data_IF_150105856206
#
_entry.id   IF_150105856206
#
_cell.length_a   1.000
_cell.length_b   1.000
_cell.length_c   1.000
_cell.angle_alpha   90.00
_cell.angle_beta   90.00
_cell.angle_gamma   90.00
#
_symmetry.space_group_name_H-M   'P 1'
#
loop_
_entity.id
_entity.type
_entity.pdbx_description
1 polymer ?
#
# COMPACT_ATOMS: atom_id res chain seq x y z
N UNK A 1 -20.40 8.76 10.59
CA UNK A 1 -20.69 8.06 9.53
C UNK A 1 -19.65 7.35 8.76
N UNK A 2 -19.91 6.11 8.88
CA UNK A 2 -18.58 5.49 7.98
C UNK A 2 -19.01 5.44 6.42
N UNK A 3 -18.14 6.07 6.08
CA UNK A 3 -17.98 6.61 4.20
C UNK A 3 -17.98 4.68 4.29
N UNK A 4 -18.35 4.01 3.54
CA UNK A 4 -18.69 2.98 2.39
C UNK A 4 -17.71 3.63 1.08
N UNK A 5 -16.70 2.29 1.50
CA UNK A 5 -15.70 2.73 0.12
C UNK A 5 -16.46 2.56 -1.21
N UNK A 6 -15.76 3.27 -2.03
CA UNK A 6 -16.45 2.60 -3.85
C UNK A 6 -15.77 1.13 -4.25
N UNK A 7 -16.56 0.35 -4.16
CA UNK A 7 -16.27 -0.75 -4.02
C UNK A 7 -16.45 -1.88 -2.95
N UNK A 8 -17.12 -1.97 -2.14
CA UNK A 8 -17.43 -2.64 -0.97
C UNK A 8 -18.86 -3.05 -1.67
N UNK A 9 -19.00 -3.47 -2.44
CA UNK A 9 -20.15 -4.00 -3.35
C UNK A 9 -19.65 -4.85 -4.54
N UNK A 10 -18.74 -5.15 -4.50
CA UNK A 10 -17.88 -5.77 -5.51
C UNK A 10 -17.20 -6.80 -5.15
N UNK A 11 -17.06 -7.24 -3.93
CA UNK A 11 -16.19 -8.43 -3.67
C UNK A 11 -17.53 -9.63 -3.81
N UNK A 12 -16.96 -10.10 -5.13
CA UNK A 12 -16.79 -11.20 -5.78
C UNK A 12 -15.76 -12.02 -5.78
N UNK A 13 -16.09 -13.33 -6.54
CA UNK A 13 -14.51 -14.01 -6.43
C UNK A 13 -13.95 -13.62 -7.85
N UNK A 14 -12.58 -12.95 -7.01
CA UNK A 14 -12.13 -14.26 -6.23
C UNK A 14 -11.47 -13.59 -4.84
N UNK A 15 -12.06 -12.50 -4.43
CA UNK A 15 -12.27 -12.32 -2.70
C UNK A 15 -12.52 -13.03 -2.09
N UNK A 16 -12.06 -13.25 -1.21
CA UNK A 16 -12.41 -14.31 0.14
C UNK A 16 -12.72 -13.31 1.47
N UNK A 17 -13.70 -13.23 2.25
CA UNK A 17 -13.67 -12.68 3.28
C UNK A 17 -12.63 -13.12 4.58
N UNK A 18 -12.39 -12.36 5.05
CA UNK A 18 -10.80 -12.04 5.84
C UNK A 18 -11.72 -12.05 7.48
N UNK A 19 -11.58 -13.58 8.17
CA UNK A 19 -12.11 -13.56 9.86
C UNK A 19 -11.01 -12.81 10.13
N UNK A 20 -11.95 -12.10 10.81
CA UNK A 20 -11.04 -10.63 11.95
C UNK A 20 -11.49 -11.39 13.32
N UNK A 21 -9.64 -11.55 14.04
CA UNK A 21 -9.63 -12.04 15.48
C UNK A 21 -9.20 -10.99 15.97
N UNK A 22 -9.73 -9.30 15.95
CA UNK A 22 -9.16 -8.33 16.93
C UNK A 22 -7.97 -7.96 16.55
N UNK A 23 -6.72 -8.38 16.24
CA UNK A 23 -5.32 -7.80 16.20
C UNK A 23 -5.03 -7.28 14.84
N UNK A 24 -4.18 -6.63 15.11
CA UNK A 24 -3.48 -5.83 13.53
C UNK A 24 -2.35 -5.38 13.42
N UNK A 25 -1.91 -4.21 12.61
CA UNK A 25 -0.12 -4.29 12.50
C UNK A 25 -0.55 -2.64 12.42
N UNK A 26 0.60 -2.38 12.80
CA UNK A 26 1.17 -1.35 12.56
C UNK A 26 1.94 -0.98 11.12
N UNK A 27 1.95 -0.20 10.10
CA UNK A 27 2.77 -0.28 8.73
C UNK A 27 3.10 0.91 8.44
N UNK A 28 4.25 1.27 8.30
CA UNK A 28 4.87 2.41 7.77
C UNK A 28 4.94 2.61 6.20
N UNK A 29 4.56 3.63 5.97
CA UNK A 29 4.32 3.94 4.39
C UNK A 29 5.42 5.46 4.62
N UNK A 30 5.79 5.57 2.72
CA UNK A 30 6.60 6.87 2.95
C UNK A 30 5.84 8.08 2.43
N UNK A 31 5.58 9.24 3.22
CA UNK A 31 4.42 10.18 3.01
C UNK A 31 5.32 10.54 1.35
N UNK A 32 4.77 11.46 0.03
CA UNK A 32 5.09 12.39 -0.51
C UNK A 32 5.62 13.29 -0.07
N UNK A 33 6.80 14.27 -0.58
CA UNK A 33 7.51 15.61 0.01
C UNK A 33 6.68 16.63 -0.54
N UNK A 34 5.79 16.46 -1.17
CA UNK A 34 5.20 17.88 -1.76
C UNK A 34 3.94 17.66 -1.36
N UNK A 35 3.39 16.71 -0.52
CA UNK A 35 2.08 16.48 -0.07
C UNK A 35 1.49 17.09 0.69
N UNK A 36 -0.10 17.89 1.06
CA UNK A 36 -0.36 18.75 2.26
C UNK A 36 -1.22 17.63 3.18
N UNK A 37 -1.39 16.14 3.15
CA UNK A 37 -1.83 15.56 3.91
C UNK A 37 -0.67 14.31 3.65
N UNK A 38 -0.56 13.57 4.74
CA UNK A 38 0.66 12.36 4.32
C UNK A 38 -0.36 11.08 3.44
N UNK A 39 -0.26 11.23 2.29
CA UNK A 39 -0.55 10.06 0.90
C UNK A 39 1.16 9.86 0.66
N UNK A 40 1.11 8.43 0.36
CA UNK A 40 1.88 7.86 -0.36
C UNK A 40 2.87 8.55 -1.05
N UNK A 41 4.27 8.38 -1.71
CA UNK A 41 4.87 9.24 -2.80
C UNK A 41 4.58 8.61 -3.98
N UNK A 42 3.70 9.30 -4.33
CA UNK A 42 3.36 9.26 -6.48
C UNK A 42 4.29 9.93 -7.00
N UNK A 43 4.71 10.99 -6.59
CA UNK A 43 5.95 11.86 -7.57
C UNK A 43 7.38 11.45 -7.60
N UNK A 44 7.49 10.42 -7.19
CA UNK A 44 8.40 9.83 -7.20
C UNK A 44 8.89 9.02 -8.15
N UNK A 45 9.98 9.19 -8.77
CA UNK A 45 10.20 8.59 -9.92
C UNK A 45 11.11 7.65 -9.59
N UNK A 46 11.14 6.15 -10.56
CA UNK A 46 12.09 5.11 -10.08
C UNK A 46 11.94 4.44 -8.61
N UNK A 47 10.87 4.48 -7.59
CA UNK A 47 10.36 4.09 -6.00
C UNK A 47 8.58 4.06 -6.80
N UNK A 48 8.52 2.63 -5.90
CA UNK A 48 6.93 1.92 -6.41
C UNK A 48 6.41 1.79 -5.18
N UNK A 49 5.95 3.12 -4.46
CA UNK A 49 5.22 3.63 -3.76
C UNK A 49 3.79 3.13 -3.92
N UNK A 50 3.24 2.00 -4.31
CA UNK A 50 1.97 2.32 -4.31
C UNK A 50 0.42 1.83 -3.09
N UNK A 51 1.64 1.60 -1.76
CA UNK A 51 0.66 1.64 -0.26
C UNK A 51 0.69 2.40 0.50
N UNK A 52 0.15 2.88 1.13
CA UNK A 52 -1.39 2.41 1.09
C UNK A 52 -2.06 2.76 -0.23
N UNK A 53 -3.10 1.95 -1.25
CA UNK A 53 -3.57 2.74 -2.13
C UNK A 53 -5.24 2.79 -1.38
N UNK A 54 -5.34 4.50 -1.17
CA UNK A 54 -6.14 4.82 -0.27
C UNK A 54 -7.10 5.02 -1.07
N UNK A 55 -7.03 5.22 -2.39
CA UNK A 55 -8.54 5.55 -3.57
C UNK A 55 -9.25 4.32 -3.87
N UNK A 56 -8.62 2.94 -3.86
CA UNK A 56 -9.44 1.68 -3.67
C UNK A 56 -9.62 1.22 -2.59
N UNK A 57 -8.96 1.31 -1.63
CA UNK A 57 -8.50 0.60 0.23
C UNK A 57 -8.18 -0.09 -0.30
N UNK A 58 -6.99 -0.74 -1.16
CA UNK A 58 -6.61 -1.72 -1.05
C UNK A 58 -4.66 -1.85 -0.75
N UNK A 59 -4.38 -3.16 0.05
CA UNK A 59 -2.94 -3.27 0.32
C UNK A 59 -2.09 -4.30 -0.67
N UNK A 60 -1.35 -3.93 -1.17
CA UNK A 60 -0.29 -5.15 -1.68
C UNK A 60 -1.51 -5.78 -3.00
N UNK A 61 -2.08 -5.04 -3.45
CA UNK A 61 -2.57 -5.09 -4.81
C UNK A 61 -2.19 -5.26 -5.98
N UNK A 62 -1.52 -3.44 -5.66
CA UNK A 62 -1.02 -2.76 -7.23
C UNK A 62 0.35 -2.48 -6.69
N UNK A 63 0.99 -3.02 -5.52
CA UNK A 63 2.55 -3.35 -4.99
C UNK A 63 3.11 -4.81 -4.42
N UNK A 64 4.18 -4.63 -4.19
CA UNK A 64 4.92 -6.22 -3.79
C UNK A 64 5.44 -5.61 -2.20
N UNK A 65 4.39 -4.76 -1.75
CA UNK A 65 5.58 -4.21 -0.34
C UNK A 65 4.56 -5.14 0.70
N UNK A 66 5.56 -5.49 1.48
CA UNK A 66 5.54 -6.34 3.09
C UNK A 66 4.46 -7.60 2.52
N UNK A 67 4.76 -8.65 1.87
CA UNK A 67 4.59 -9.99 1.45
C UNK A 67 4.42 -10.44 2.72
N UNK A 68 5.28 -10.55 3.83
CA UNK A 68 5.19 -11.03 4.99
C UNK A 68 4.45 -10.52 6.06
N UNK A 69 3.61 -9.36 5.99
CA UNK A 69 3.07 -8.91 6.84
C UNK A 69 1.60 -9.31 5.89
N UNK A 70 0.88 -9.25 4.95
CA UNK A 70 -0.44 -9.78 4.07
C UNK A 70 -0.39 -10.84 4.40
N UNK A 71 0.38 -11.65 4.43
CA UNK A 71 0.49 -13.41 4.96
C UNK A 71 0.15 -13.59 6.15
N UNK A 72 0.63 -12.52 7.21
CA UNK A 72 0.47 -12.94 8.68
C UNK A 72 -1.12 -12.25 8.61
N UNK A 73 -1.04 -11.30 7.79
CA UNK A 73 -2.87 -10.81 8.31
C UNK A 73 -4.08 -11.85 7.44
N UNK A 74 -3.52 -12.05 6.56
CA UNK A 74 -4.61 -13.65 6.13
C UNK A 74 -4.85 -14.97 7.33
N UNK A 75 -3.63 -15.39 7.51
CA UNK A 75 -3.30 -16.41 8.43
C UNK A 75 -3.74 -16.58 10.29
N UNK A 76 -3.24 -15.25 10.45
CA UNK A 76 -3.73 -14.97 11.91
C UNK A 76 -5.02 -13.86 12.43
N UNK A 77 -5.92 -13.40 10.90
CA UNK A 77 -6.90 -12.71 11.08
C UNK A 77 -6.40 -11.25 11.69
N UNK A 78 -5.75 -10.77 11.51
CA UNK A 78 -5.29 -9.57 12.42
C UNK A 78 -5.76 -8.16 10.96
N UNK A 79 -7.09 -8.71 11.41
CA UNK A 79 -7.61 -7.35 10.06
C UNK A 79 -7.74 -5.68 10.29
N UNK A 80 -6.99 -5.64 10.96
CA UNK A 80 -6.72 -4.15 10.88
C UNK A 80 -5.18 -3.05 10.42
N UNK A 81 -4.97 -2.53 9.73
CA UNK A 81 -3.56 -1.94 9.53
C UNK A 81 -3.83 -0.48 9.88
N UNK A 82 -2.70 -0.20 10.65
CA UNK A 82 -2.70 0.67 10.95
C UNK A 82 -1.74 1.91 10.49
N UNK A 83 -1.66 3.08 9.89
CA UNK A 83 -0.46 3.68 9.51
C UNK A 83 0.22 4.71 9.98
N UNK A 84 1.53 4.96 9.51
CA UNK A 84 2.75 5.14 10.62
C UNK A 84 3.19 6.10 9.50
N UNK A 85 3.52 7.19 9.43
CA UNK A 85 4.63 8.25 8.46
C UNK A 85 5.56 8.85 9.10
N UNK A 86 6.86 9.44 8.23
CA UNK A 86 7.26 10.64 8.64
C UNK A 86 6.43 11.67 7.04
N UNK A 87 5.74 12.76 7.98
CA UNK A 87 5.27 13.53 6.60
C UNK A 87 6.15 14.46 6.77
N UNK A 88 6.31 15.00 7.90
CA UNK A 88 7.40 15.76 7.38
C UNK A 88 8.81 16.04 7.92
N UNK A 89 9.79 16.51 7.57
CA UNK A 89 11.31 16.55 8.20
C UNK A 89 11.37 16.66 9.43
N UNK A 90 12.09 15.93 10.23
CA UNK A 90 12.44 16.18 11.69
C UNK A 90 11.15 16.30 12.49
N UNK A 91 10.08 15.84 12.19
CA UNK A 91 8.88 15.72 12.69
C UNK A 91 8.80 14.49 13.46
N UNK A 92 9.13 13.49 12.90
CA UNK A 92 8.88 12.37 13.14
C UNK A 92 8.04 11.48 12.88
N UNK A 93 7.49 10.41 13.42
CA UNK A 93 6.26 9.29 13.09
C UNK A 93 5.34 9.79 13.74
N UNK A 94 4.20 9.93 12.45
CA UNK A 94 2.98 9.97 13.14
C UNK A 94 1.85 9.12 12.64
N UNK A 95 0.72 8.71 13.65
CA UNK A 95 -0.16 7.92 13.13
C UNK A 95 -1.24 8.68 12.29
N UNK A 96 -1.37 8.28 11.64
CA UNK A 96 -2.45 9.09 9.73
C UNK A 96 -3.90 8.45 9.80
N UNK A 97 -3.85 6.80 9.98
CA UNK A 97 -5.42 6.42 9.97
C UNK A 97 -5.28 5.02 9.84
N UNK A 98 -6.17 4.34 9.66
CA UNK A 98 -6.18 2.61 9.77
C UNK A 98 -6.99 2.11 8.29
N UNK A 99 -6.99 1.00 7.96
CA UNK A 99 -7.85 -0.08 7.60
C UNK A 99 -8.31 -0.38 7.94
N UNK A 100 -9.73 -1.16 8.36
CA UNK A 100 -10.48 -2.33 8.36
C UNK A 100 -10.56 -3.18 7.67
N UNK A 101 -9.31 -4.38 6.90
CA UNK A 101 -9.40 -5.48 6.16
C UNK A 101 -10.73 -6.22 6.42
N UNK A 102 -11.41 -6.50 5.18
CA UNK A 102 -13.04 -6.94 4.56
C UNK A 102 -12.39 -8.56 4.47
N UNK A 103 -11.48 -8.50 3.34
CA UNK A 103 -11.03 -9.03 1.73
C UNK A 103 -9.70 -9.66 1.92
N UNK A 104 -9.48 -10.52 1.43
CA UNK A 104 -8.56 -10.53 0.89
C UNK A 104 -8.45 -11.91 -0.70
N UNK A 105 -6.99 -11.72 -1.64
CA UNK A 105 -7.10 -12.49 -2.75
C UNK A 105 -6.28 -12.98 -2.54
N UNK A 106 -5.40 -13.96 -3.41
CA UNK A 106 -4.14 -14.32 -4.00
C UNK A 106 -3.69 -12.89 -5.35
N UNK A 107 -2.09 -12.67 -4.58
CA UNK A 107 -1.51 -11.74 -5.34
C UNK A 107 -1.26 -11.82 -6.77
N UNK A 108 -0.59 -11.53 -7.99
CA UNK A 108 0.28 -11.64 -8.91
C UNK A 108 1.30 -13.59 -8.45
N UNK A 109 1.77 -13.08 -7.78
CA UNK A 109 3.06 -13.99 -7.07
C UNK A 109 2.15 -15.44 -6.39
N UNK A 110 1.09 -15.56 -6.31
CA UNK A 110 -0.12 -16.17 -5.33
C UNK A 110 0.58 -16.72 -4.32
N UNK A 111 -0.43 -17.34 -3.38
CA UNK A 111 -0.63 -17.37 -1.79
C UNK A 111 1.07 -18.61 -1.37
N UNK A 112 1.31 -19.56 -2.34
CA UNK A 112 2.62 -20.24 -2.27
C UNK A 112 3.90 -19.51 -2.38
N UNK A 113 4.13 -17.78 -2.49
CA UNK A 113 5.10 -16.90 -2.46
C UNK A 113 4.73 -15.92 -1.63
N UNK A 114 3.40 -16.31 -0.24
CA UNK A 114 2.97 -15.37 0.40
C UNK A 114 2.98 -14.03 -0.16
N UNK A 115 2.28 -14.28 -1.47
CA UNK A 115 1.70 -12.69 -2.05
C UNK A 115 0.37 -12.79 -2.12
N UNK A 116 -0.64 -12.12 -0.74
CA UNK A 116 -2.32 -11.70 -1.21
C UNK A 116 -1.93 -10.33 -1.49
N UNK A 117 -3.18 -9.86 -1.51
CA UNK A 117 -3.71 -8.69 -1.73
C UNK A 117 -4.59 -8.38 -0.65
N UNK A 118 -5.01 -7.15 -0.03
CA UNK A 118 -5.76 -7.24 0.68
C UNK A 118 -6.78 -5.72 0.64
N UNK A 119 -8.30 -5.97 0.96
CA UNK A 119 -9.11 -4.70 0.62
C UNK A 119 -9.41 -4.60 2.26
N UNK A 120 -10.00 -3.39 2.24
CA UNK A 120 -10.23 -2.69 3.08
C UNK A 120 -11.91 -2.90 3.16
N UNK A 121 -12.81 -3.20 4.27
CA UNK A 121 -14.25 -2.96 4.32
C UNK A 121 -14.51 -1.73 4.49
N UNK A 122 -13.76 -0.52 5.49
CA UNK A 122 -13.55 0.24 6.02
C UNK A 122 -12.35 1.18 5.91
N UNK A 123 -12.29 2.33 5.87
CA UNK A 123 -10.96 3.38 6.69
C UNK A 123 -10.90 3.99 6.74
N UNK A 124 -10.34 4.77 7.63
CA UNK A 124 -10.19 5.91 8.59
C UNK A 124 -9.19 6.95 8.74
N UNK A 125 -9.04 7.79 7.81
CA UNK A 125 -7.74 8.69 8.15
C UNK A 125 -7.97 10.13 8.69
N UNK A 126 -7.05 10.83 9.61
CA UNK A 126 -6.90 11.27 10.50
C UNK A 126 -6.35 12.89 10.36
N UNK A 127 -6.25 13.83 11.11
CA UNK A 127 -4.63 14.54 10.98
C UNK A 127 -3.75 13.76 11.56
N UNK A 128 -2.28 14.19 11.12
CA UNK A 128 -1.60 13.33 11.35
C UNK A 128 -1.24 13.69 12.93
N UNK A 129 -1.44 12.33 13.81
CA UNK A 129 -0.96 12.71 15.50
C UNK A 129 0.12 12.67 15.23
N UNK A 130 0.98 13.14 15.77
CA UNK A 130 2.42 12.42 16.29
C UNK A 130 2.52 11.48 17.38
N UNK A 131 3.42 11.03 17.05
CA UNK A 131 3.46 9.28 17.44
C UNK A 131 3.76 9.81 19.28
N UNK A 132 4.41 10.98 20.11
CA UNK A 132 4.41 11.04 21.24
C UNK A 132 3.67 11.87 21.74
N UNK A 133 2.42 12.54 20.96
CA UNK A 133 1.05 12.91 21.58
C UNK A 133 -0.15 12.01 21.79
N UNK A 134 0.31 10.94 21.71
CA UNK A 134 -0.82 9.53 21.79
C UNK A 134 -0.71 8.45 22.99
N UNK A 135 -1.73 8.43 23.68
CA UNK A 135 -1.72 8.04 25.05
C UNK A 135 -0.86 6.75 25.19
N UNK A 136 -0.60 6.97 26.71
CA UNK A 136 1.18 6.68 27.31
C UNK A 136 0.97 5.23 26.72
N UNK A 137 0.14 4.25 27.02
CA UNK A 137 -0.01 2.77 26.51
C UNK A 137 0.49 2.61 25.05
N UNK A 138 -0.39 3.43 24.20
CA UNK A 138 0.05 3.48 22.90
C UNK A 138 1.20 3.71 22.25
N UNK A 139 1.74 4.86 23.35
CA UNK A 139 3.12 5.47 22.67
C UNK A 139 4.25 4.22 22.66
N UNK A 140 4.23 3.54 23.81
CA UNK A 140 5.05 2.08 23.20
C UNK A 140 5.29 1.70 22.43
N UNK A 141 4.26 1.28 21.88
CA UNK A 141 4.00 0.40 20.89
C UNK A 141 4.44 1.19 19.47
N UNK A 142 4.09 2.27 19.04
CA UNK A 142 3.99 3.27 18.19
C UNK A 142 5.54 3.92 17.89
N UNK A 143 5.97 4.38 19.19
CA UNK A 143 7.28 4.89 18.82
C UNK A 143 8.76 4.02 19.09
N UNK A 144 8.37 2.56 19.72
CA UNK A 144 9.38 1.48 19.37
C UNK A 144 9.99 1.79 17.92
N UNK A 145 11.41 1.52 18.06
CA UNK A 145 11.47 1.39 16.66
C UNK A 145 11.24 -0.11 15.36
N UNK A 146 10.66 0.43 14.65
CA UNK A 146 10.15 -1.27 13.87
C UNK A 146 10.72 -0.36 12.11
N UNK A 147 11.12 -1.26 11.29
CA UNK A 147 11.46 -0.78 10.19
C UNK A 147 10.24 -0.73 9.19
N UNK A 148 9.09 -1.52 9.16
CA UNK A 148 8.41 -1.74 8.17
C UNK A 148 7.04 -1.89 8.97
N UNK A 149 6.72 -3.13 9.37
CA UNK A 149 5.36 -3.49 10.17
C UNK A 149 6.13 -3.84 11.76
N UNK A 150 5.31 -3.62 12.32
CA UNK A 150 4.97 -4.33 13.73
C UNK A 150 3.67 -4.86 14.28
N UNK A 151 3.15 -5.94 14.87
CA UNK A 151 2.28 -6.33 15.19
C UNK A 151 1.56 -5.88 16.66
N UNK A 152 0.12 -5.57 16.59
CA UNK A 152 -0.61 -5.44 17.79
C UNK A 152 -1.18 -5.96 18.45
N UNK A 153 -1.94 -6.18 19.76
CA UNK A 153 -2.30 -6.99 20.57
C UNK A 153 -4.24 -6.73 20.12
N UNK A 154 -4.91 -7.41 20.78
CA UNK A 154 -6.31 -6.73 20.84
C UNK A 154 -6.44 -6.00 21.62
N UNK A 155 -5.86 -5.64 22.62
CA UNK A 155 -6.06 -4.14 23.36
C UNK A 155 -5.19 -3.34 23.05
N UNK A 156 -4.11 -3.72 22.30
CA UNK A 156 -4.14 -2.38 21.35
C UNK A 156 -4.40 -1.83 20.19
N UNK A 157 -5.17 -2.52 19.70
CA UNK A 157 -5.86 -2.62 18.18
C UNK A 157 -7.14 -1.96 18.47
N UNK A 158 -7.81 -2.10 19.33
CA UNK A 158 -8.89 -1.65 20.20
C UNK A 158 -8.69 -0.42 20.18
N UNK A 159 -7.82 -0.41 21.33
CA UNK A 159 -7.29 1.07 21.63
C UNK A 159 -6.78 2.39 20.49
N UNK A 160 -6.25 1.62 19.40
CA UNK A 160 -6.22 2.91 18.51
C UNK A 160 -7.28 2.53 17.14
N UNK A 161 -7.86 1.92 17.13
CA UNK A 161 -9.16 2.19 16.69
C UNK A 161 -10.26 3.37 17.75
N UNK A 162 -10.31 3.25 18.49
CA UNK A 162 -10.92 4.00 19.24
C UNK A 162 -10.47 5.44 18.84
N UNK A 163 -9.13 5.65 19.33
CA UNK A 163 -8.13 6.96 19.21
C UNK A 163 -8.66 7.46 17.99
N UNK A 164 -8.24 6.63 16.81
CA UNK A 164 -8.69 7.22 15.68
C UNK A 164 -9.87 7.75 15.41
N UNK A 165 -10.86 6.67 15.65
CA UNK A 165 -12.80 6.93 15.78
C UNK A 165 -12.83 8.07 16.22
N UNK A 166 -12.57 8.23 17.48
CA UNK A 166 -12.70 9.94 18.15
C UNK A 166 -12.28 11.35 17.37
N UNK A 167 -11.46 11.20 16.74
CA UNK A 167 -10.62 12.23 15.63
C UNK A 167 -11.59 12.01 14.78
N UNK A 168 -11.70 13.81 14.17
CA UNK A 168 -12.34 14.05 12.68
C UNK A 168 -11.98 13.47 11.89
N UNK A 169 -13.13 12.92 10.89
CA UNK A 169 -12.46 11.77 9.87
C UNK A 169 -12.24 12.98 8.42
N UNK A 170 -10.82 12.75 8.35
CA UNK A 170 -10.04 13.59 6.82
C UNK A 170 -9.87 12.57 5.94
N UNK A 171 -10.33 11.17 5.68
CA UNK A 171 -10.41 10.66 4.80
C UNK A 171 -10.65 11.31 3.44
N UNK A 172 -11.92 12.36 3.25
CA UNK A 172 -11.50 12.30 2.33
C UNK A 172 -10.53 13.61 1.87
N UNK A 173 -10.03 14.60 2.97
CA UNK A 173 -8.80 14.85 2.43
C UNK A 173 -7.84 14.18 1.75
N UNK A 174 -7.37 13.18 2.13
CA UNK A 174 -6.33 12.51 1.46
C UNK A 174 -6.36 11.38 0.54
N UNK A 175 -7.72 11.49 -0.42
CA UNK A 175 -8.12 11.53 -1.32
C UNK A 175 -8.22 12.40 -2.68
N UNK A 176 -8.73 13.46 -2.25
CA UNK A 176 -8.56 14.82 -2.66
C UNK A 176 -6.65 14.96 -2.86
N UNK A 177 -6.45 14.87 -1.43
CA UNK A 177 -4.97 15.10 -1.80
C UNK A 177 -3.93 13.78 -2.70
N UNK A 178 -4.42 12.60 -3.06
CA UNK A 178 -3.77 11.77 -4.06
C UNK A 178 -4.17 12.18 -5.36
N UNK A 179 -5.66 12.84 -5.56
CA UNK A 179 -5.91 13.53 -7.18
C UNK A 179 -5.25 14.74 -7.10
N UNK A 180 -5.03 15.30 -6.53
CA UNK A 180 -4.29 16.90 -6.38
C UNK A 180 -2.75 16.58 -6.88
N UNK A 181 -1.93 15.36 -6.53
CA UNK A 181 -0.56 14.91 -6.48
C UNK A 181 -0.79 14.15 -7.90
N UNK A 182 -1.66 13.64 -8.73
CA UNK A 182 -1.55 12.70 -9.46
C UNK A 182 -1.88 13.85 -10.92
N UNK A 183 -2.77 14.67 -10.33
CA UNK A 183 -2.74 15.80 -11.60
C UNK A 183 -1.23 16.84 -11.70
N UNK A 184 -0.39 17.00 -10.94
CA UNK A 184 0.41 18.12 -10.65
C UNK A 184 1.63 16.78 -11.57
N UNK A 185 1.52 15.62 -11.47
CA UNK A 185 2.43 14.62 -12.15
C UNK A 185 2.37 14.64 -13.56
N UNK A 186 1.01 14.40 -13.79
CA UNK A 186 0.46 14.66 -15.32
C UNK A 186 1.06 15.83 -15.94
N UNK A 187 1.06 16.84 -15.21
CA UNK A 187 1.07 18.25 -15.76
C UNK A 187 2.78 18.48 -15.82
N UNK A 188 3.62 17.61 -14.62
CA UNK A 188 5.19 18.10 -15.06
C UNK A 188 5.74 17.10 -16.20
N UNK A 189 5.26 16.00 -15.92
CA UNK A 189 6.08 14.69 -17.12
C UNK A 189 5.19 13.62 -17.85
N UNK A 190 3.77 13.73 -17.94
CA UNK A 190 2.74 13.48 -18.89
C UNK A 190 2.36 12.17 -18.19
N UNK A 191 2.80 12.13 -16.77
CA UNK A 191 1.73 10.50 -16.01
C UNK A 191 1.97 11.12 -14.70
N UNK A 192 0.52 10.51 -14.67
CA UNK A 192 -0.22 10.41 -12.81
C UNK A 192 1.03 9.47 -11.98
N UNK A 193 1.30 8.57 -12.37
CA UNK A 193 1.92 7.58 -12.13
C UNK A 193 3.60 7.56 -12.37
N UNK A 194 4.40 8.45 -12.65
CA UNK A 194 5.59 8.31 -13.77
C UNK A 194 6.63 6.80 -13.49
N UNK A 195 6.69 6.38 -11.99
CA UNK A 195 7.37 5.03 -12.26
C UNK A 195 6.43 4.07 -12.59
N UNK A 196 5.14 4.14 -13.02
CA UNK A 196 4.75 3.03 -13.47
C UNK A 196 4.07 3.34 -15.31
N UNK A 197 4.33 4.43 -15.49
CA UNK A 197 4.30 4.47 -17.29
C UNK A 197 2.76 5.65 -17.30
N UNK A 198 2.24 5.46 -15.91
CA UNK A 198 0.28 5.65 -15.86
C UNK A 198 0.21 7.21 -16.16
N UNK A 199 -0.98 7.57 -17.09
CA UNK A 199 -1.77 8.95 -17.04
C UNK A 199 -2.99 8.91 -16.35
N UNK A 200 -3.86 7.85 -15.49
CA UNK A 200 -4.61 7.75 -14.70
C UNK A 200 -3.76 6.97 -13.73
N UNK A 201 -5.34 7.55 -11.99
CA UNK A 201 -4.80 6.96 -10.70
C UNK A 201 -5.20 5.24 -11.08
N UNK A 202 -4.42 4.88 -10.09
CA UNK A 202 -5.10 3.02 -9.87
C UNK A 202 -7.03 2.95 -9.23
N UNK A 203 -7.18 2.00 -10.02
CA UNK A 203 -9.13 2.01 -9.74
C UNK A 203 -8.85 0.47 -9.68
N UNK A 204 -10.82 0.32 -8.81
CA UNK A 204 -10.76 -1.06 -9.01
C UNK A 204 -11.28 -1.78 -10.47
N UNK A 205 -11.32 -0.82 -11.46
CA UNK A 205 -11.51 -1.82 -12.61
C UNK A 205 -10.27 -2.74 -13.26
N UNK A 206 -9.02 -2.18 -12.28
CA UNK A 206 -8.04 -2.70 -13.19
C UNK A 206 -7.33 -3.89 -12.33
N UNK A 207 -8.23 -4.15 -10.65
CA UNK A 207 -7.51 -4.94 -9.87
C UNK A 207 -7.89 -6.46 -10.47
N UNK A 208 -8.95 -6.90 -11.70
CA UNK A 208 -8.51 -8.50 -11.88
C UNK A 208 -7.37 -8.95 -12.88
N UNK A 209 -6.41 -7.73 -13.41
CA UNK A 209 -5.03 -7.87 -14.13
C UNK A 209 -4.17 -8.73 -12.97
N UNK A 210 -4.39 -7.54 -11.75
CA UNK A 210 -3.42 -8.08 -10.40
C UNK A 210 -3.44 -9.56 -9.45
N UNK A 211 -4.78 -10.20 -10.20
CA UNK A 211 -4.96 -11.52 -9.33
C UNK A 211 -3.71 -12.55 -9.95
N UNK A 212 -4.16 -13.61 -9.19
CA UNK A 212 -3.13 -14.73 -9.72
C UNK A 212 -3.36 -15.31 -11.04
N UNK A 213 -2.66 -15.48 -11.64
CA UNK A 213 -3.01 -16.14 -13.09
C UNK A 213 -1.86 -16.95 -12.82
N UNK A 214 -2.46 -18.37 -12.63
CA UNK A 214 -1.64 -19.65 -12.69
C UNK A 214 0.08 -19.57 -11.78
N UNK A 215 0.39 -20.36 -11.88
CA UNK A 215 1.56 -20.48 -11.28
C UNK A 215 2.93 -20.08 -11.01
N UNK A 216 3.29 -19.02 -10.90
CA UNK A 216 4.44 -18.14 -11.50
C UNK A 216 5.80 -18.24 -10.47
N UNK A 217 7.06 -18.43 -10.44
CA UNK A 217 8.30 -18.23 -9.85
C UNK A 217 7.77 -16.79 -9.16
N UNK A 218 8.93 -17.30 -7.74
CA UNK A 218 9.14 -15.70 -7.09
C UNK A 218 10.00 -15.14 -7.50
N UNK A 219 9.45 -13.49 -7.77
CA UNK A 219 10.41 -12.78 -7.97
C UNK A 219 10.72 -12.04 -7.11
N UNK A 220 12.18 -11.62 -6.77
CA UNK A 220 12.35 -10.71 -5.46
C UNK A 220 12.08 -9.41 -5.56
N UNK A 221 11.54 -9.08 -4.79
CA UNK A 221 11.23 -7.12 -4.77
C UNK A 221 12.08 -6.58 -5.04
N UNK A 222 14.02 -6.71 -4.86
CA UNK A 222 15.13 -6.23 -5.12
C UNK A 222 15.71 -6.57 -6.51
N UNK A 223 16.64 -5.84 -6.65
CA UNK A 223 17.12 -6.35 -7.47
C UNK A 223 18.77 -5.23 -7.18
N UNK A 224 20.20 -5.93 -7.31
CA UNK A 224 21.29 -5.56 -7.55
C UNK A 224 21.71 -3.96 -8.20
N UNK A 225 20.94 -4.13 -9.24
CA UNK A 225 20.86 -2.82 -10.61
C UNK A 225 19.97 -2.15 -10.68
N UNK A 226 18.75 -2.06 -9.61
CA UNK A 226 17.82 -1.43 -9.59
C UNK A 226 17.38 -1.55 -10.99
N UNK A 227 17.14 -2.42 -11.95
CA UNK A 227 17.13 -2.59 -13.14
C UNK A 227 15.76 -3.77 -13.21
N UNK A 228 15.04 -3.87 -14.14
CA UNK A 228 13.89 -4.94 -14.30
C UNK A 228 13.60 -5.22 -15.70
N UNK A 229 13.89 -6.10 -16.57
CA UNK A 229 13.48 -6.72 -17.49
C UNK A 229 12.29 -7.34 -17.71
N UNK A 230 11.75 -6.40 -18.76
CA UNK A 230 10.29 -7.22 -19.18
C UNK A 230 10.20 -8.76 -19.97
N UNK A 231 10.12 -9.54 -19.61
CA UNK A 231 10.18 -10.81 -20.36
C UNK A 231 9.37 -10.62 -21.70
N UNK A 232 8.42 -10.03 -21.93
CA UNK A 232 7.33 -9.56 -22.93
C UNK A 232 7.89 -8.74 -24.24
N UNK A 233 8.12 -7.56 -23.51
CA UNK A 233 8.57 -6.71 -24.01
C UNK A 233 10.31 -6.19 -24.52
N UNK A 234 10.88 -7.07 -23.63
CA UNK A 234 12.45 -6.72 -23.66
C UNK A 234 12.93 -5.38 -23.31
N UNK A 235 12.03 -4.37 -22.82
CA UNK A 235 12.12 -3.14 -22.16
C UNK A 235 12.78 -3.36 -21.14
N UNK A 236 14.13 -2.41 -20.36
CA UNK A 236 14.55 -2.50 -19.17
C UNK A 236 14.34 -1.57 -18.69
N UNK A 237 13.03 -1.44 -17.13
CA UNK A 237 12.60 -0.16 -16.05
C UNK A 237 13.92 0.07 -15.29
N UNK A 238 14.50 1.49 -15.01
CA UNK A 238 14.84 1.52 -13.96
C UNK A 238 13.63 1.66 -12.28
N UNK A 239 14.10 0.90 -11.27
CA UNK A 239 13.20 1.15 -10.27
C UNK A 239 13.76 0.51 -9.03
N UNK A 240 13.38 0.84 -8.17
CA UNK A 240 13.92 0.56 -6.85
C UNK A 240 13.87 -0.33 -6.19
N UNK A 241 12.34 -0.98 -6.80
CA UNK A 241 11.58 -2.53 -6.54
C UNK A 241 11.18 -2.86 -7.39
N UNK A 242 10.44 -4.24 -7.30
CA UNK A 242 9.55 -4.76 -8.49
C UNK A 242 8.16 -4.02 -8.37
N UNK A 243 8.15 -3.58 -10.18
CA UNK A 243 6.42 -3.38 -10.12
C UNK A 243 5.81 -4.41 -10.40
N UNK A 244 4.74 -4.85 -10.44
CA UNK A 244 3.80 -5.94 -10.53
C UNK A 244 3.47 -6.30 -12.46
N UNK A 245 3.65 -4.70 -12.99
CA UNK A 245 3.17 -4.76 -14.50
C UNK A 245 4.40 -4.14 -15.20
N UNK A 246 4.52 -4.27 -16.21
CA UNK A 246 5.61 -3.60 -17.14
C UNK A 246 5.16 -2.39 -17.45
N UNK A 247 5.78 -1.20 -17.04
CA UNK A 247 4.91 0.27 -17.55
C UNK A 247 4.81 0.35 -19.27
N UNK A 248 5.48 -0.63 -19.61
CA UNK A 248 5.74 -0.07 -21.42
C UNK A 248 4.42 -1.16 -22.32
N UNK A 249 4.70 -2.10 -22.10
CA UNK A 249 3.64 -3.03 -22.45
C UNK A 249 2.52 -3.69 -21.91
N UNK A 250 2.33 -2.98 -20.37
CA UNK A 250 0.77 -3.41 -19.56
C UNK A 250 1.03 -4.72 -19.36
N UNK A 251 1.86 -5.52 -19.59
CA UNK A 251 1.94 -7.42 -19.42
C UNK A 251 2.36 -7.79 -17.65
N UNK A 252 1.54 -7.78 -16.73
CA UNK A 252 1.50 -8.07 -15.76
C UNK A 252 2.52 -9.34 -15.59
N UNK A 253 3.38 -9.41 -14.18
CA UNK A 253 4.09 -10.45 -13.65
C UNK A 253 5.13 -10.66 -14.51
N UNK A 254 5.80 -10.05 -15.76
CA UNK A 254 6.92 -10.00 -16.65
C UNK A 254 8.08 -9.38 -16.34
N UNK A 255 7.98 -8.52 -14.91
CA UNK A 255 9.00 -8.08 -14.61
C UNK A 255 10.16 -9.08 -14.11
N UNK A 256 11.22 -9.16 -14.45
CA UNK A 256 12.35 -9.73 -13.92
C UNK A 256 13.81 -9.15 -13.31
N UNK A 257 14.60 -9.44 -12.74
CA UNK A 257 16.10 -8.52 -12.57
C UNK A 257 17.42 -8.73 -13.28
N UNK A 258 17.54 -7.86 -13.90
CA UNK A 258 18.52 -7.41 -15.41
C UNK A 258 19.59 -7.45 -14.49
N UNK A 259 20.46 -8.13 -15.08
CA UNK A 259 22.16 -8.30 -14.70
C UNK A 259 22.90 -7.95 -15.75
N UNK A 260 22.68 -7.57 -16.91
CA UNK A 260 23.34 -6.75 -17.59
C UNK A 260 24.23 -5.97 -17.25
N UNK A 261 25.50 -5.47 -17.80
CA UNK A 261 26.21 -4.48 -17.38
C UNK A 261 25.51 -3.28 -18.86
N UNK A 262 25.35 -2.30 -18.50
CA UNK A 262 25.23 -1.48 -19.42
C UNK A 262 25.95 -1.09 -20.49
N UNK A 263 25.32 -0.80 -22.18
CA UNK A 263 26.26 -0.09 -22.76
C UNK A 263 26.41 1.59 -22.66
#
# INVERSE_FOLDING_TARGET
MTSTLPGANRMDAPWEELEDRGTGYLSVYFSDPIARWPVRAITRPGDNKSDPNIETGTYGLFSTCEPPMRNRIVKDGAATIFFVTTHKPRAGRSLTGYYKIGWFTEGTQGASNSDYALAASSMRFIKPLPVLEVPAELREICASPFRQMRPTSVQHTSALVELIDQADDRTSDYLQEVERLETFALDQCGYAYPSWGRQSGFSWDEAPAFYKDGDVPRIPNSSRSNSWRCQECNYVVQNRALLKMCPICNHVGSLVPFVGVRP
#
